data_IF_002813935541
#
_entry.id   IF_002813935541
#
_cell.length_a   1.000
_cell.length_b   1.000
_cell.length_c   1.000
_cell.angle_alpha   90.00
_cell.angle_beta   90.00
_cell.angle_gamma   90.00
#
_symmetry.space_group_name_H-M   'P 1'
#
loop_
_entity.id
_entity.type
_entity.pdbx_description
1 polymer ?
#
# COMPACT_ATOMS: atom_id res chain seq x y z
N UNK A 1 26.77 -9.71 6.47
CA UNK A 1 27.43 -11.19 6.30
C UNK A 1 26.60 -12.78 6.77
N UNK A 2 26.10 -12.63 7.84
CA UNK A 2 25.85 -13.44 8.39
C UNK A 2 24.38 -14.47 8.10
N UNK A 3 23.73 -13.67 7.34
CA UNK A 3 22.53 -14.18 6.37
C UNK A 3 22.87 -14.87 5.76
N UNK A 4 23.82 -14.71 4.42
CA UNK A 4 24.14 -15.20 3.05
C UNK A 4 24.74 -16.74 3.20
N UNK A 5 25.70 -16.57 4.01
CA UNK A 5 27.01 -17.41 4.75
C UNK A 5 25.79 -18.54 5.27
N UNK A 6 24.75 -18.48 6.12
CA UNK A 6 24.03 -19.23 7.06
C UNK A 6 23.51 -20.26 5.52
N UNK A 7 22.84 -19.65 4.71
CA UNK A 7 22.15 -20.22 4.29
C UNK A 7 22.43 -21.01 2.34
N UNK A 8 24.27 -20.95 2.85
CA UNK A 8 25.06 -21.19 1.60
C UNK A 8 24.91 -20.41 0.41
N UNK A 9 24.19 -18.97 0.32
CA UNK A 9 23.56 -17.96 -0.58
C UNK A 9 25.58 -17.58 -0.88
N UNK A 10 26.10 -17.74 -2.37
CA UNK A 10 27.06 -17.54 -2.60
C UNK A 10 26.85 -15.62 -2.67
N UNK A 11 27.72 -14.70 -2.21
CA UNK A 11 28.02 -13.03 -2.33
C UNK A 11 28.62 -12.76 -3.69
N UNK A 12 28.26 -12.15 -4.50
CA UNK A 12 28.97 -11.48 -5.69
C UNK A 12 29.93 -10.64 -5.45
N UNK A 13 31.18 -10.49 -5.60
CA UNK A 13 31.86 -9.60 -5.73
C UNK A 13 31.39 -8.28 -6.16
N UNK A 14 31.04 -7.03 -5.58
CA UNK A 14 30.66 -6.03 -5.54
C UNK A 14 31.39 -5.08 -6.37
N UNK A 15 32.88 -5.73 -6.46
CA UNK A 15 33.63 -4.48 -7.14
C UNK A 15 34.03 -5.26 -8.34
N UNK A 16 33.83 -5.96 -8.56
CA UNK A 16 33.54 -6.79 -10.19
C UNK A 16 33.30 -6.05 -11.00
N UNK A 17 33.32 -6.32 -12.37
CA UNK A 17 32.63 -6.13 -13.43
C UNK A 17 31.44 -6.78 -13.64
N UNK A 18 30.43 -6.65 -14.01
CA UNK A 18 28.98 -6.99 -13.77
C UNK A 18 28.85 -8.12 -15.62
N UNK A 19 29.18 -9.03 -15.26
CA UNK A 19 29.24 -10.06 -16.71
C UNK A 19 27.51 -10.44 -17.14
N UNK A 20 27.00 -10.12 -18.20
CA UNK A 20 25.62 -10.59 -18.34
C UNK A 20 25.52 -12.16 -19.22
N UNK A 21 25.57 -13.11 -18.48
CA UNK A 21 26.07 -14.50 -19.40
C UNK A 21 24.57 -14.45 -20.23
N UNK A 22 23.68 -13.79 -20.45
CA UNK A 22 22.46 -13.81 -21.92
C UNK A 22 22.90 -12.44 -22.65
N UNK A 23 23.23 -11.44 -22.55
CA UNK A 23 23.57 -10.39 -23.32
C UNK A 23 24.57 -9.91 -24.11
N UNK A 24 25.43 -10.50 -24.04
CA UNK A 24 27.18 -10.47 -24.98
C UNK A 24 27.17 -9.23 -25.79
N UNK A 25 25.79 -8.94 -26.43
CA UNK A 25 25.66 -8.16 -27.59
C UNK A 25 25.42 -6.63 -27.33
N UNK A 26 24.88 -6.33 -26.24
CA UNK A 26 24.77 -4.90 -25.68
C UNK A 26 25.13 -4.60 -24.70
N UNK A 27 26.64 -3.66 -24.89
CA UNK A 27 26.61 -2.36 -24.18
C UNK A 27 28.07 -2.64 -23.18
N UNK A 28 29.02 -2.19 -23.83
CA UNK A 28 30.14 -1.47 -23.17
C UNK A 28 30.56 -0.43 -22.05
N UNK A 29 29.22 -0.77 -21.04
CA UNK A 29 29.95 0.24 -19.94
C UNK A 29 30.74 -0.64 -18.66
N UNK A 30 31.74 -0.31 -18.27
CA UNK A 30 32.59 -1.01 -17.28
C UNK A 30 31.95 -1.06 -16.09
N UNK A 31 30.28 -1.28 -15.83
CA UNK A 31 29.66 -1.14 -14.81
C UNK A 31 29.81 -2.23 -13.86
N UNK A 32 30.22 -2.47 -12.43
CA UNK A 32 30.68 -3.07 -11.99
C UNK A 32 29.25 -3.70 -10.94
N UNK A 33 29.42 -4.90 -10.41
CA UNK A 33 28.35 -5.50 -9.99
C UNK A 33 27.48 -4.79 -9.32
N UNK A 34 27.84 -4.03 -8.40
CA UNK A 34 27.47 -3.48 -7.34
C UNK A 34 26.25 -2.13 -7.94
N UNK A 35 26.79 -1.48 -9.03
CA UNK A 35 25.92 -0.56 -9.56
C UNK A 35 24.73 -1.54 -10.75
N UNK A 36 25.15 -2.45 -11.10
CA UNK A 36 23.83 -3.36 -11.43
C UNK A 36 22.91 -3.53 -10.74
N UNK A 37 22.91 -4.08 -9.63
CA UNK A 37 22.01 -4.85 -8.76
C UNK A 37 21.47 -3.78 -8.09
N UNK A 38 21.73 -2.48 -7.72
CA UNK A 38 21.77 -0.96 -6.40
C UNK A 38 20.95 -0.71 -7.29
N UNK A 39 20.89 0.20 -8.97
CA UNK A 39 20.56 0.97 -9.50
C UNK A 39 18.90 0.25 -11.03
N UNK A 40 20.06 -0.66 -11.24
CA UNK A 40 19.11 -1.10 -12.56
C UNK A 40 18.06 -2.43 -12.20
N UNK A 41 18.29 -3.26 -10.94
CA UNK A 41 17.66 -3.93 -10.36
C UNK A 41 16.65 -3.46 -9.27
N UNK A 42 17.52 -3.49 -8.24
CA UNK A 42 16.75 -3.27 -7.04
C UNK A 42 16.36 -1.45 -6.62
N UNK A 43 16.58 -0.57 -7.47
CA UNK A 43 15.98 0.76 -7.25
C UNK A 43 14.89 0.67 -8.40
N UNK A 44 15.00 0.07 -9.52
CA UNK A 44 14.01 -0.10 -10.37
C UNK A 44 12.98 -0.58 -9.77
N UNK A 45 13.06 -1.83 -9.00
CA UNK A 45 12.21 -3.11 -8.66
C UNK A 45 11.19 -1.62 -7.10
N UNK A 46 12.16 -1.12 -6.44
CA UNK A 46 11.80 0.05 -5.36
C UNK A 46 10.53 0.96 -6.23
N UNK A 47 11.17 1.59 -7.24
CA UNK A 47 10.52 2.52 -8.07
C UNK A 47 9.40 2.35 -8.32
N UNK A 48 8.95 1.06 -8.99
CA UNK A 48 7.73 0.31 -9.44
C UNK A 48 7.07 0.29 -8.25
N UNK A 49 7.51 -0.83 -6.85
CA UNK A 49 6.27 -0.81 -5.94
C UNK A 49 6.16 0.77 -5.04
N UNK A 50 6.73 1.74 -5.23
CA UNK A 50 6.54 3.15 -5.17
C UNK A 50 5.08 3.46 -5.78
N UNK A 51 5.54 3.37 -7.20
CA UNK A 51 4.25 3.60 -8.12
C UNK A 51 3.07 3.15 -7.90
N UNK A 52 3.07 1.66 -7.72
CA UNK A 52 2.27 0.36 -7.73
C UNK A 52 1.19 1.04 -6.34
N UNK A 53 1.82 1.27 -5.16
CA UNK A 53 1.52 1.69 -3.94
C UNK A 53 0.77 3.08 -4.02
N UNK A 54 1.75 4.34 -4.90
CA UNK A 54 0.53 5.74 -5.22
C UNK A 54 -0.52 5.26 -5.67
N UNK A 55 -0.85 4.49 -7.36
CA UNK A 55 -1.73 4.02 -7.47
C UNK A 55 -2.77 3.38 -6.69
N UNK A 56 -2.43 2.85 -6.22
CA UNK A 56 -3.17 1.37 -5.32
C UNK A 56 -3.94 2.80 -4.06
N UNK A 57 -3.11 2.88 -3.57
CA UNK A 57 -3.40 3.93 -2.07
C UNK A 57 -3.29 5.45 -2.65
N UNK A 58 -3.71 5.78 -3.60
CA UNK A 58 -4.00 7.12 -3.80
C UNK A 58 -4.99 7.73 -2.57
N UNK A 59 -4.97 9.19 -2.34
CA UNK A 59 -5.67 9.87 -1.51
C UNK A 59 -6.76 9.70 -1.12
N UNK A 60 -7.73 9.55 -2.19
CA UNK A 60 -9.27 9.09 -1.91
C UNK A 60 -8.83 7.37 -1.24
N UNK A 61 -8.56 6.53 -2.02
CA UNK A 61 -8.42 5.12 -1.15
C UNK A 61 -7.73 5.45 0.14
N UNK A 62 -6.92 6.49 0.49
CA UNK A 62 -6.04 6.18 2.15
C UNK A 62 -6.88 6.67 2.62
N UNK A 63 -7.85 8.13 2.88
CA UNK A 63 -8.92 8.88 2.94
C UNK A 63 -9.86 7.38 3.22
N UNK A 64 -9.92 6.87 2.21
CA UNK A 64 -11.34 6.01 2.65
C UNK A 64 -11.05 4.68 4.06
N UNK A 65 -9.81 4.26 3.81
CA UNK A 65 -9.47 2.87 4.93
C UNK A 65 -9.31 4.18 6.19
N UNK A 66 -8.90 5.21 6.21
CA UNK A 66 -8.77 6.32 7.47
C UNK A 66 -10.41 6.05 8.01
N UNK A 67 -11.06 6.70 7.09
CA UNK A 67 -12.23 6.58 7.27
C UNK A 67 -13.27 5.40 7.96
N UNK A 68 -12.33 4.62 7.32
CA UNK A 68 -13.37 3.18 7.95
C UNK A 68 -12.59 2.27 9.06
N UNK A 69 -11.74 2.86 9.10
CA UNK A 69 -11.21 2.27 10.57
C UNK A 69 -12.18 3.02 11.96
N UNK A 70 -12.96 3.97 11.88
CA UNK A 70 -13.43 4.52 12.50
C UNK A 70 -14.69 3.60 12.70
N UNK A 71 -15.38 2.50 11.99
CA UNK A 71 -16.25 1.31 11.78
C UNK A 71 -15.39 0.47 13.27
N UNK A 72 -14.17 0.58 13.26
CA UNK A 72 -13.80 -0.84 13.64
C UNK A 72 -13.58 -1.10 15.32
N UNK A 73 -14.45 -2.21 16.15
CA UNK A 73 -14.87 -2.40 17.36
C UNK A 73 -14.13 -2.44 18.36
N UNK A 74 -12.71 -2.23 17.63
CA UNK A 74 -11.41 -2.70 19.00
C UNK A 74 -11.52 -1.26 19.96
N UNK A 75 -10.96 -1.48 20.58
CA UNK A 75 -11.03 -1.07 22.31
C UNK A 75 -12.25 -0.11 22.37
N UNK A 76 -13.11 -1.01 22.84
CA UNK A 76 -14.94 -0.32 22.74
C UNK A 76 -14.92 0.59 21.56
N UNK A 77 -14.80 1.00 20.32
CA UNK A 77 -15.22 1.89 19.50
C UNK A 77 -14.29 3.27 19.61
N UNK A 78 -13.16 2.94 20.03
CA UNK A 78 -12.21 3.69 20.59
C UNK A 78 -11.51 4.82 19.38
N UNK A 79 -11.78 4.44 18.19
CA UNK A 79 -11.68 5.43 16.77
C UNK A 79 -12.97 5.30 16.64
N UNK A 80 -14.27 5.06 17.01
CA UNK A 80 -15.48 5.59 16.32
C UNK A 80 -15.65 7.41 16.67
N UNK A 81 -15.93 7.71 15.45
CA UNK A 81 -16.54 8.85 15.14
C UNK A 81 -17.44 9.08 13.99
N UNK A 82 -18.59 9.39 14.74
CA UNK A 82 -19.88 9.43 13.87
C UNK A 82 -20.16 10.03 12.67
N UNK A 83 -18.99 11.25 13.17
CA UNK A 83 -19.00 12.46 11.98
C UNK A 83 -18.23 11.76 10.73
N UNK A 84 -16.98 11.58 10.83
CA UNK A 84 -16.23 10.86 10.12
C UNK A 84 -17.17 9.71 9.18
N UNK A 85 -17.65 8.63 9.56
CA UNK A 85 -18.75 7.87 9.62
C UNK A 85 -19.77 8.23 8.28
N UNK A 86 -20.33 9.65 8.86
CA UNK A 86 -20.85 10.39 8.03
C UNK A 86 -20.23 10.89 6.96
N UNK A 87 -19.26 11.06 6.99
CA UNK A 87 -18.07 11.58 6.00
C UNK A 87 -18.38 10.46 5.11
N UNK A 88 -18.23 9.30 4.82
CA UNK A 88 -17.89 8.17 4.29
C UNK A 88 -18.80 8.07 3.07
N UNK A 89 -20.12 8.56 3.95
CA UNK A 89 -21.75 8.47 3.08
C UNK A 89 -22.05 9.71 2.44
N UNK A 90 -21.81 10.65 3.24
CA UNK A 90 -21.95 11.97 2.44
C UNK A 90 -20.47 12.25 1.46
N UNK A 91 -19.75 11.47 1.62
CA UNK A 91 -18.77 11.97 0.30
C UNK A 91 -18.89 11.47 -1.00
N UNK A 92 -17.72 12.16 -2.04
CA UNK A 92 -18.14 11.29 -3.42
C UNK A 92 -17.34 10.00 -3.73
N UNK A 93 -17.61 9.02 -3.13
CA UNK A 93 -16.87 8.09 -2.92
C UNK A 93 -18.08 6.68 -3.25
N UNK A 94 -19.05 7.47 -3.23
CA UNK A 94 -20.13 6.57 -3.87
C UNK A 94 -21.58 6.72 -4.26
N UNK A 95 -21.23 7.98 -4.99
CA UNK A 95 -22.45 9.38 -4.92
C UNK A 95 -23.41 8.08 -5.68
N UNK A 96 -23.27 7.16 -6.69
CA UNK A 96 -23.93 6.37 -7.57
C UNK A 96 -24.84 5.56 -6.88
N UNK A 97 -24.74 5.19 -5.22
CA UNK A 97 -24.69 3.82 -5.03
C UNK A 97 -25.92 4.21 -3.69
N UNK A 98 -26.20 5.52 -3.59
CA UNK A 98 -27.13 5.86 -2.36
C UNK A 98 -27.95 7.09 -2.97
N UNK A 99 -29.45 7.38 -3.21
CA UNK A 99 -30.48 8.50 -3.13
C UNK A 99 -30.26 9.21 -2.12
N UNK A 100 -30.65 10.22 -1.64
CA UNK A 100 -30.14 11.20 -0.95
C UNK A 100 -31.79 10.51 0.36
N UNK A 101 -32.69 10.04 -0.25
CA UNK A 101 -33.10 9.28 1.09
C UNK A 101 -32.27 8.12 1.71
N UNK A 102 -31.59 7.12 1.29
CA UNK A 102 -30.99 6.15 1.71
C UNK A 102 -29.65 7.08 2.27
N UNK A 103 -29.18 8.27 2.00
CA UNK A 103 -28.19 8.95 2.30
C UNK A 103 -28.96 9.35 4.21
N UNK A 104 -29.94 10.55 4.50
CA UNK A 104 -30.81 10.36 5.37
C UNK A 104 -30.84 8.94 6.33
N UNK A 105 -31.54 7.89 5.85
CA UNK A 105 -31.27 6.81 6.49
C UNK A 105 -29.52 6.44 7.08
N UNK A 106 -28.60 6.36 6.23
CA UNK A 106 -27.21 6.03 6.43
C UNK A 106 -26.73 6.92 7.72
N UNK A 107 -27.24 7.68 7.88
CA UNK A 107 -26.74 9.26 8.71
C UNK A 107 -27.20 8.61 10.17
N UNK A 108 -28.58 8.04 10.30
CA UNK A 108 -28.93 7.20 11.45
C UNK A 108 -28.93 5.73 12.25
N UNK A 109 -27.70 5.40 11.18
CA UNK A 109 -27.38 3.82 11.70
C UNK A 109 -26.10 4.01 12.19
N UNK A 110 -25.11 4.81 12.45
CA UNK A 110 -24.16 4.51 13.24
C UNK A 110 -24.29 4.45 14.27
N UNK A 111 -25.51 4.80 14.93
CA UNK A 111 -25.91 5.16 16.89
C UNK A 111 -25.94 3.59 16.77
N UNK A 112 -27.06 2.47 16.09
CA UNK A 112 -27.38 1.39 16.11
C UNK A 112 -25.95 0.56 15.46
N UNK A 113 -25.28 0.97 14.76
CA UNK A 113 -24.11 -0.05 14.51
C UNK A 113 -23.32 -0.50 15.96
N UNK A 114 -22.71 0.91 16.70
CA UNK A 114 -22.64 0.43 18.42
C UNK A 114 -23.09 -0.53 19.01
N UNK A 115 -24.68 -1.07 18.94
CA UNK A 115 -25.27 -1.50 19.75
C UNK A 115 -25.15 -2.95 18.83
N UNK A 116 -24.94 -2.91 18.01
CA UNK A 116 -25.96 -4.22 17.11
C UNK A 116 -24.31 -5.00 17.08
N UNK A 117 -23.24 -4.69 16.96
CA UNK A 117 -21.77 -5.00 17.02
C UNK A 117 -20.91 -5.36 18.39
N UNK A 118 -21.75 -4.88 19.37
CA UNK A 118 -20.67 -5.11 20.72
C UNK A 118 -22.29 -7.03 21.05
N UNK A 119 -22.51 -7.66 20.35
CA UNK A 119 -23.26 -8.56 20.75
C UNK A 119 -22.53 -10.01 20.67
#
# INVERSE_FOLDING_TARGET
MMLCEKNGIIVPDMSALYMDEFLYVRQSDDISVKHHYHYDVFNYAIDFQLEELQYRFNDHAVELLRLSSSLEPKNNFGLFDKEQICTIFNSNFYPADFSQQDMYHLQLQPDHYKIDVVI
#
